data_IF_216977346902
#
_entry.id   IF_216977346902
#
_cell.length_a   1.000
_cell.length_b   1.000
_cell.length_c   1.000
_cell.angle_alpha   90.00
_cell.angle_beta   90.00
_cell.angle_gamma   90.00
#
_symmetry.space_group_name_H-M   'P 1'
#
loop_
_entity.id
_entity.type
_entity.pdbx_description
1 polymer ?
#
# COMPACT_ATOMS: atom_id res chain seq x y z
N UNK A 1 -7.06 -6.31 -0.63
CA UNK A 1 -6.72 -5.55 0.70
C UNK A 1 -5.65 -5.37 0.90
N UNK A 2 -5.33 -3.88 1.35
CA UNK A 2 -3.90 -3.73 2.10
C UNK A 2 -3.83 -4.53 3.13
N UNK A 3 -2.93 -4.71 4.33
CA UNK A 3 -2.99 -5.04 5.38
C UNK A 3 -3.91 -4.06 6.27
N UNK A 4 -3.69 -4.58 8.18
CA UNK A 4 -4.32 -3.87 9.00
C UNK A 4 -3.17 -2.30 8.83
N UNK A 5 -3.71 -1.31 9.42
CA UNK A 5 -3.13 0.10 9.67
C UNK A 5 -3.37 0.70 10.79
N UNK A 6 -2.50 2.08 10.88
CA UNK A 6 -2.92 2.55 12.08
C UNK A 6 -1.95 1.75 13.38
N UNK A 7 -1.78 2.94 14.05
CA UNK A 7 -0.93 2.78 15.72
C UNK A 7 -1.92 1.74 16.53
N UNK A 8 -2.93 1.55 16.65
CA UNK A 8 -3.69 0.81 17.90
C UNK A 8 -3.11 -1.02 17.12
N UNK A 9 -3.27 -1.40 16.00
CA UNK A 9 -2.97 -2.95 15.76
C UNK A 9 -1.63 -3.25 16.12
N UNK A 10 -0.88 -2.79 15.08
CA UNK A 10 1.03 -3.40 16.31
C UNK A 10 0.81 -3.40 17.22
N UNK A 11 0.49 -1.86 17.96
CA UNK A 11 0.48 -1.69 19.40
C UNK A 11 -0.18 -2.58 20.41
N UNK A 12 -1.56 -3.30 19.94
CA UNK A 12 -1.91 -4.09 20.87
C UNK A 12 -1.45 -5.61 20.55
N UNK A 13 -1.16 -5.60 19.28
CA UNK A 13 -0.31 -6.71 19.16
C UNK A 13 0.76 -7.56 19.73
N UNK A 14 1.14 -6.27 19.69
CA UNK A 14 2.66 -6.25 20.81
C UNK A 14 2.30 -6.85 22.13
N UNK A 15 1.70 -5.84 22.87
CA UNK A 15 1.06 -6.32 23.97
C UNK A 15 0.54 -7.52 24.26
N UNK A 16 -0.53 -7.98 23.44
CA UNK A 16 -0.79 -9.01 23.22
C UNK A 16 0.14 -10.72 23.15
N UNK A 17 1.48 -10.10 22.87
CA UNK A 17 2.23 -11.16 22.51
C UNK A 17 3.33 -11.31 23.92
N UNK A 18 3.61 -10.19 24.51
CA UNK A 18 4.02 -10.05 25.97
C UNK A 18 3.55 -10.72 26.88
N UNK A 19 1.66 -10.22 26.72
CA UNK A 19 1.42 -11.29 27.37
C UNK A 19 1.29 -12.80 27.58
N UNK A 20 1.51 -13.03 26.37
CA UNK A 20 1.36 -14.75 26.01
C UNK A 20 2.74 -15.44 26.81
N UNK A 21 3.36 -14.45 26.64
CA UNK A 21 5.15 -14.72 26.89
C UNK A 21 5.12 -14.74 28.86
N UNK A 22 4.18 -13.92 28.92
CA UNK A 22 4.28 -13.70 30.13
C UNK A 22 3.26 -15.00 31.23
N UNK A 23 2.45 -15.74 30.61
CA UNK A 23 1.29 -16.45 30.51
C UNK A 23 1.89 -17.86 30.64
N UNK A 24 3.15 -17.87 29.92
CA UNK A 24 3.57 -18.83 29.27
C UNK A 24 2.77 -19.90 28.38
N UNK A 25 1.82 -19.05 28.05
CA UNK A 25 0.60 -20.03 26.71
C UNK A 25 1.55 -20.80 25.63
N UNK A 26 1.21 -21.71 25.32
CA UNK A 26 1.91 -22.59 24.52
C UNK A 26 1.93 -22.45 23.00
N UNK A 27 1.34 -21.71 22.90
CA UNK A 27 0.84 -20.73 21.61
C UNK A 27 1.08 -19.02 21.26
N UNK A 28 1.58 -18.45 20.66
CA UNK A 28 1.63 -17.16 20.52
C UNK A 28 1.08 -16.85 18.64
N UNK A 29 -0.29 -16.43 18.99
CA UNK A 29 -1.03 -15.97 17.60
C UNK A 29 -0.63 -14.71 16.66
N UNK A 30 -0.11 -14.13 18.20
CA UNK A 30 -0.32 -12.44 18.03
C UNK A 30 1.49 -12.09 17.09
N UNK A 31 2.47 -13.53 17.39
CA UNK A 31 3.44 -13.43 16.94
C UNK A 31 3.40 -13.62 15.23
N UNK A 32 2.23 -14.69 15.08
CA UNK A 32 2.28 -15.29 13.73
C UNK A 32 1.50 -13.61 12.66
N UNK A 33 0.22 -13.09 13.55
CA UNK A 33 -0.06 -11.97 13.32
C UNK A 33 0.61 -10.96 12.34
N UNK A 34 1.83 -10.67 13.39
CA UNK A 34 2.88 -9.70 13.05
C UNK A 34 3.83 -10.05 12.15
N UNK A 35 4.07 -10.98 12.19
CA UNK A 35 5.18 -12.13 11.21
C UNK A 35 4.01 -11.61 9.85
N UNK A 36 2.64 -12.24 9.45
CA UNK A 36 1.99 -12.26 8.21
C UNK A 36 2.32 -11.15 7.47
N UNK A 37 2.06 -9.78 8.84
CA UNK A 37 1.97 -8.76 8.10
C UNK A 37 2.90 -8.00 7.30
N UNK A 38 4.42 -8.90 8.31
CA UNK A 38 5.54 -8.61 7.85
C UNK A 38 6.11 -8.26 5.94
N UNK A 39 5.46 -10.17 5.79
CA UNK A 39 5.46 -10.91 4.85
C UNK A 39 5.12 -9.97 3.67
N UNK A 40 3.31 -9.95 4.33
CA UNK A 40 2.75 -9.62 3.10
C UNK A 40 3.39 -7.79 3.09
N UNK A 41 3.66 -7.52 3.35
CA UNK A 41 4.42 -6.32 2.88
C UNK A 41 5.50 -6.18 2.08
N UNK A 42 6.44 -7.14 2.53
CA UNK A 42 7.94 -7.73 1.65
C UNK A 42 7.26 -8.30 0.56
N UNK A 43 6.14 -9.07 -0.06
CA UNK A 43 5.79 -9.42 -1.32
C UNK A 43 5.03 -8.21 -2.05
N UNK A 44 4.25 -7.21 -1.43
CA UNK A 44 3.90 -6.25 -2.26
C UNK A 44 5.16 -5.71 -2.39
N UNK A 45 5.87 -5.01 -2.07
CA UNK A 45 7.03 -4.29 -2.39
C UNK A 45 8.09 -4.74 -3.42
N UNK A 46 8.34 -6.26 -2.96
CA UNK A 46 8.64 -7.09 -4.31
C UNK A 46 8.13 -6.48 -5.45
N UNK A 47 6.67 -7.04 -5.68
CA UNK A 47 6.34 -7.13 -6.97
C UNK A 47 6.32 -5.50 -7.45
N UNK A 48 6.48 -4.65 -6.76
CA UNK A 48 6.13 -3.17 -7.65
C UNK A 48 8.14 -2.82 -7.74
N UNK A 49 8.77 -3.57 -6.67
CA UNK A 49 10.02 -3.73 -7.38
C UNK A 49 10.66 -4.34 -8.84
N UNK A 50 10.13 -5.25 -8.66
CA UNK A 50 10.52 -6.12 -9.90
C UNK A 50 9.81 -5.53 -11.36
N UNK A 51 8.43 -4.85 -11.33
CA UNK A 51 8.20 -4.19 -12.75
C UNK A 51 9.07 -2.89 -12.67
N UNK A 52 9.25 -2.11 -11.22
CA UNK A 52 10.41 -0.71 -11.58
C UNK A 52 11.41 -1.04 -12.16
N UNK A 53 11.66 -2.25 -11.75
CA UNK A 53 13.54 -2.56 -12.79
C UNK A 53 13.31 -2.95 -14.12
N UNK A 54 12.49 -3.77 -14.64
CA UNK A 54 11.93 -4.62 -15.49
C UNK A 54 11.70 -3.05 -16.46
N UNK A 55 11.21 -2.20 -16.07
CA UNK A 55 10.95 -0.81 -17.48
C UNK A 55 11.65 0.23 -16.33
N UNK A 56 12.63 0.24 -15.78
CA UNK A 56 13.19 1.94 -15.30
C UNK A 56 12.09 2.71 -14.86
N UNK A 57 11.08 2.20 -14.14
CA UNK A 57 9.80 2.86 -13.58
C UNK A 57 9.96 3.80 -12.78
N UNK A 58 9.90 4.59 -11.93
CA UNK A 58 9.32 5.42 -10.68
C UNK A 58 8.01 4.62 -9.76
N UNK A 59 8.44 4.25 -8.35
CA UNK A 59 7.42 3.60 -7.54
C UNK A 59 6.84 4.54 -7.07
N UNK A 60 5.23 4.93 -7.09
CA UNK A 60 4.43 5.98 -6.72
C UNK A 60 3.35 5.28 -5.91
N UNK A 61 3.34 5.45 -4.15
CA UNK A 61 2.72 5.06 -3.36
C UNK A 61 1.10 5.71 -3.19
N UNK A 62 0.29 5.99 -3.72
CA UNK A 62 -0.70 6.20 -3.83
C UNK A 62 -1.95 6.00 -2.66
N UNK A 63 -1.68 6.96 -1.88
CA UNK A 63 -2.14 6.86 -0.27
C UNK A 63 -1.04 6.81 0.75
N UNK A 64 -0.64 7.51 1.31
CA UNK A 64 0.69 7.26 2.39
C UNK A 64 -0.01 7.59 3.83
N UNK A 65 -1.22 8.00 4.31
CA UNK A 65 -1.94 7.64 5.87
C UNK A 65 -2.40 6.65 5.85
N UNK A 66 -2.46 5.89 6.81
CA UNK A 66 -3.32 4.29 7.17
C UNK A 66 -4.06 4.46 6.62
N UNK A 67 -5.19 4.87 6.08
CA UNK A 67 -6.40 5.31 5.77
C UNK A 67 -6.69 6.44 4.84
N UNK A 68 -7.61 6.13 3.88
CA UNK A 68 -8.38 7.59 3.29
C UNK A 68 -8.85 8.34 4.21
N UNK A 69 -8.71 10.15 3.94
CA UNK A 69 -9.90 10.97 4.42
C UNK A 69 -8.99 10.98 6.16
N UNK A 70 -7.59 10.87 6.45
CA UNK A 70 -6.95 11.45 7.83
C UNK A 70 -5.10 11.55 7.08
N UNK A 71 -4.78 12.57 8.37
CA UNK A 71 -3.21 12.86 7.62
C UNK A 71 -2.82 12.37 8.56
N UNK A 72 -2.94 10.88 9.43
CA UNK A 72 -2.11 9.94 10.11
C UNK A 72 -1.26 9.22 9.90
N UNK A 73 -0.42 9.35 9.47
CA UNK A 73 0.75 8.26 9.16
C UNK A 73 1.17 7.01 9.83
N UNK A 74 0.93 7.08 11.32
CA UNK A 74 1.42 6.39 12.04
C UNK A 74 1.07 5.01 12.31
N UNK A 75 1.80 3.76 11.92
CA UNK A 75 1.78 2.63 11.82
C UNK A 75 1.17 2.41 9.99
N UNK A 76 1.25 3.47 9.09
CA UNK A 76 0.96 3.09 8.21
C UNK A 76 1.77 1.57 7.30
N UNK A 77 0.45 0.94 6.69
CA UNK A 77 1.08 -0.03 6.00
C UNK A 77 1.85 0.58 4.55
N UNK A 78 1.04 1.53 4.67
CA UNK A 78 1.81 2.32 2.73
C UNK A 78 3.22 2.19 2.81
N UNK A 79 4.05 3.29 4.46
CA UNK A 79 5.00 3.39 4.63
C UNK A 79 5.87 2.40 5.23
N UNK A 80 5.28 0.98 5.56
CA UNK A 80 5.75 -0.48 6.02
C UNK A 80 6.30 -1.01 4.15
N UNK A 81 5.76 -0.97 3.47
CA UNK A 81 5.70 -1.47 2.06
C UNK A 81 6.93 -0.63 1.32
N UNK A 82 6.75 0.54 1.27
CA UNK A 82 8.02 1.67 0.86
C UNK A 82 9.11 1.85 1.75
N UNK A 83 9.41 1.50 3.00
CA UNK A 83 10.62 0.85 3.53
C UNK A 83 11.27 -0.33 2.88
N UNK A 84 10.62 -1.25 2.69
CA UNK A 84 10.75 -2.32 1.78
C UNK A 84 11.26 -2.23 0.79
N UNK A 85 10.53 -1.28 -0.15
CA UNK A 85 11.20 -0.57 -1.44
C UNK A 85 11.83 -0.34 -1.25
N UNK A 86 12.88 0.45 -0.47
CA UNK A 86 13.90 1.17 0.06
C UNK A 86 15.32 0.17 0.20
N UNK A 87 14.73 -0.67 0.99
CA UNK A 87 15.94 -2.18 1.35
C UNK A 87 16.29 -2.47 -0.14
N UNK A 88 15.56 -2.36 -1.12
CA UNK A 88 15.94 -2.91 -2.44
C UNK A 88 16.51 -1.90 -3.06
N UNK A 89 16.98 -0.59 -2.49
CA UNK A 89 17.21 0.14 -3.41
C UNK A 89 16.40 1.48 -4.09
N UNK A 90 15.24 1.17 -4.26
CA UNK A 90 14.29 1.74 -4.62
C UNK A 90 13.52 2.90 -3.56
N UNK A 91 13.48 3.79 -3.70
CA UNK A 91 13.04 4.91 -3.05
C UNK A 91 11.92 5.78 -3.94
N UNK A 92 10.28 5.18 -3.24
CA UNK A 92 8.67 5.51 -3.64
C UNK A 92 8.40 7.12 -2.94
N UNK A 93 7.91 7.50 -4.54
CA UNK A 93 7.21 8.29 -4.00
C UNK A 93 5.91 8.61 -4.04
N UNK A 94 5.27 9.34 -2.80
CA UNK A 94 4.14 8.93 -2.30
C UNK A 94 3.19 9.83 -2.90
N UNK A 95 1.76 9.88 -3.15
CA UNK A 95 0.67 11.12 -3.07
C UNK A 95 -0.14 10.70 -2.41
N UNK A 96 0.02 11.42 -1.15
CA UNK A 96 -1.72 12.15 -0.35
C UNK A 96 -1.77 13.14 -0.08
N UNK A 97 -3.04 13.98 -0.92
CA UNK A 97 -3.32 15.38 -0.28
C UNK A 97 -3.34 15.70 1.24
N UNK A 98 -3.81 15.02 2.01
CA UNK A 98 -3.87 15.30 3.10
C UNK A 98 -2.54 15.69 4.01
N UNK A 99 -1.71 14.36 4.08
CA UNK A 99 -0.23 14.79 4.15
C UNK A 99 0.85 15.52 3.75
N UNK A 100 -0.21 16.26 2.53
CA UNK A 100 0.77 17.37 1.88
C UNK A 100 1.28 16.53 0.95
N UNK A 101 1.59 15.23 0.59
CA UNK A 101 2.12 14.82 -0.47
C UNK A 101 1.72 15.27 -1.93
N UNK A 102 2.51 15.47 -2.69
CA UNK A 102 1.75 15.78 -3.49
C UNK A 102 2.82 15.40 -5.17
N UNK A 103 2.22 14.76 -6.06
CA UNK A 103 3.30 14.29 -7.25
C UNK A 103 2.27 14.07 -8.67
N UNK A 104 2.19 14.50 -9.20
CA UNK A 104 1.80 14.57 -10.71
C UNK A 104 2.44 14.01 -11.42
N UNK A 105 2.64 12.73 -12.13
CA UNK A 105 3.58 11.69 -13.47
C UNK A 105 2.97 12.41 -14.67
N UNK A 106 4.05 12.11 -15.45
CA UNK A 106 3.45 13.14 -16.94
C UNK A 106 4.27 11.70 -17.68
N UNK A 107 5.01 10.85 -16.87
CA UNK A 107 5.70 9.33 -17.50
C UNK A 107 5.21 8.47 -16.80
N UNK A 108 5.08 7.40 -17.44
CA UNK A 108 4.55 6.14 -17.17
C UNK A 108 5.48 5.65 -15.83
N UNK A 109 4.58 4.81 -14.81
CA UNK A 109 5.22 4.80 -13.31
C UNK A 109 4.83 3.51 -12.99
N UNK A 110 5.26 3.15 -12.03
CA UNK A 110 4.70 1.61 -11.06
C UNK A 110 3.58 2.14 -9.78
N UNK A 111 2.77 1.81 -10.23
CA UNK A 111 1.57 2.76 -8.77
C UNK A 111 1.41 1.58 -7.92
N UNK A 112 1.25 2.11 -6.91
CA UNK A 112 0.60 1.16 -5.72
C UNK A 112 -0.77 1.71 -5.17
N UNK A 113 -1.78 1.34 -5.22
CA UNK A 113 -2.85 2.09 -4.95
C UNK A 113 -3.10 1.50 -3.35
N UNK A 114 -2.64 2.03 -2.63
CA UNK A 114 -2.85 2.13 -1.61
C UNK A 114 -4.17 2.52 -0.23
N UNK A 115 -4.46 3.43 -0.97
CA UNK A 115 -6.08 3.81 -0.49
C UNK A 115 -6.82 3.33 -2.09
N UNK A 116 -7.74 2.78 -1.50
CA UNK A 116 -8.83 1.81 -2.47
C UNK A 116 -9.12 3.34 -3.76
N UNK A 117 -8.87 3.26 -4.77
CA UNK A 117 -9.83 4.29 -5.77
C UNK A 117 -11.33 4.62 -5.31
N UNK A 118 -11.93 3.61 -5.19
CA UNK A 118 -13.45 3.85 -4.81
C UNK A 118 -13.95 4.99 -3.58
N UNK A 119 -12.38 4.57 -2.17
CA UNK A 119 -12.66 5.81 -1.59
C UNK A 119 -12.15 6.65 -1.50
N UNK A 120 -11.42 6.90 -2.42
CA UNK A 120 -10.63 8.60 -2.02
C UNK A 120 -11.73 9.17 -3.14
N UNK A 121 -12.34 8.62 -3.47
CA UNK A 121 -14.09 9.21 -4.01
C UNK A 121 -14.60 10.27 -2.99
N UNK A 122 -15.12 9.80 -2.20
CA UNK A 122 -15.82 10.54 -0.84
C UNK A 122 -14.99 11.88 -0.34
N UNK A 123 -13.95 11.91 -0.78
CA UNK A 123 -12.74 12.77 -0.45
C UNK A 123 -12.62 14.09 -0.98
N UNK A 124 -12.52 13.92 -2.16
CA UNK A 124 -12.20 15.08 -3.13
C UNK A 124 -13.82 15.92 -3.98
N UNK A 125 -14.77 15.47 -3.26
CA UNK A 125 -15.89 15.69 -3.69
C UNK A 125 -16.50 16.51 -4.83
N UNK A 126 -15.19 15.38 -6.18
CA UNK A 126 -15.87 16.02 -7.37
C UNK A 126 -16.51 15.07 -8.11
N UNK A 127 -17.47 15.02 -8.90
CA UNK A 127 -18.38 13.74 -9.59
C UNK A 127 -17.96 13.02 -10.51
N UNK A 128 -16.75 12.71 -10.40
CA UNK A 128 -16.09 12.02 -12.17
C UNK A 128 -15.23 10.92 -11.69
N UNK A 129 -15.26 9.42 -12.38
CA UNK A 129 -14.78 8.24 -12.58
C UNK A 129 -12.93 8.24 -11.73
N UNK A 130 -12.09 9.36 -12.07
CA UNK A 130 -10.79 9.14 -12.21
C UNK A 130 -10.59 10.28 -10.38
N UNK A 131 -10.80 9.68 -9.82
CA UNK A 131 -11.31 9.97 -8.63
C UNK A 131 -9.91 9.83 -7.13
N UNK A 132 -8.41 9.56 -7.97
CA UNK A 132 -7.42 9.52 -7.70
C UNK A 132 -6.72 11.05 -7.22
N UNK A 133 -5.64 10.86 -5.99
CA UNK A 133 -4.98 11.74 -6.20
C UNK A 133 -4.08 12.37 -6.92
N UNK A 134 -3.82 11.62 -7.72
CA UNK A 134 -3.23 12.06 -8.86
C UNK A 134 -3.27 11.31 -10.30
N UNK A 135 -2.74 11.23 -11.54
CA UNK A 135 -3.00 11.38 -13.15
C UNK A 135 -2.06 9.82 -12.83
N UNK A 136 -2.84 8.71 -13.77
CA UNK A 136 -2.02 7.92 -13.80
C UNK A 136 -1.90 7.78 -15.24
N UNK A 137 -0.49 8.41 -15.94
CA UNK A 137 -0.30 8.15 -17.45
C UNK A 137 -0.31 7.02 -17.84
N UNK A 138 -0.88 6.73 -19.01
CA UNK A 138 -0.90 5.47 -19.92
C UNK A 138 0.53 5.04 -20.32
N UNK A 139 0.29 3.39 -19.82
CA UNK A 139 1.47 2.73 -19.97
C UNK A 139 1.77 2.46 -18.91
N UNK A 140 1.70 3.01 -17.86
CA UNK A 140 2.34 2.41 -16.10
C UNK A 140 1.76 1.08 -15.58
N UNK A 141 2.02 0.77 -14.62
CA UNK A 141 1.96 -0.71 -13.81
C UNK A 141 0.89 -0.29 -12.78
N UNK A 142 -0.39 -0.79 -12.40
CA UNK A 142 -0.67 -0.13 -11.16
C UNK A 142 -0.86 -1.47 -10.74
N UNK A 143 -0.73 -1.57 -9.59
CA UNK A 143 -0.89 -2.59 -8.73
C UNK A 143 -2.10 -2.41 -7.59
N UNK A 144 -3.12 -3.32 -7.63
CA UNK A 144 -4.19 -2.91 -6.70
C UNK A 144 -5.11 -3.80 -5.65
N UNK A 145 -4.37 -3.82 -4.77
CA UNK A 145 -5.11 -4.78 -3.83
C UNK A 145 -6.57 -5.19 -3.11
N UNK A 146 -7.41 -3.80 -3.85
CA UNK A 146 -8.44 -3.64 -3.59
C UNK A 146 -9.29 -4.20 -4.99
N UNK A 147 -9.10 -4.37 -5.88
CA UNK A 147 -9.48 -4.98 -7.01
C UNK A 147 -10.44 -4.48 -7.55
N UNK A 148 -10.77 -3.32 -7.62
CA UNK A 148 -11.93 -2.63 -7.99
C UNK A 148 -11.35 -0.97 -8.84
N UNK A 149 -9.86 -1.12 -9.63
CA UNK A 149 -9.44 -0.51 -10.60
C UNK A 149 -9.44 -1.16 -11.72
N UNK A 150 -9.71 -0.31 -12.88
CA UNK A 150 -9.84 -0.42 -14.38
C UNK A 150 -9.11 0.53 -15.42
N UNK A 151 -8.51 0.33 -16.07
CA UNK A 151 -8.09 1.16 -17.13
C UNK A 151 -7.04 0.50 -18.24
N UNK A 152 -8.00 0.40 -19.26
CA UNK A 152 -7.98 -0.59 -20.51
C UNK A 152 -6.17 0.28 -20.71
N UNK A 153 -5.56 1.83 -20.78
CA UNK A 153 -3.78 1.84 -21.01
C UNK A 153 -3.05 1.75 -20.14
N UNK A 154 -3.56 0.84 -18.96
CA UNK A 154 -2.43 0.63 -17.85
C UNK A 154 -2.80 -1.32 -17.95
N UNK A 155 -1.14 -1.53 -17.25
CA UNK A 155 -1.12 -2.82 -16.60
C UNK A 155 -1.49 -2.87 -15.49
N UNK A 156 -2.82 -3.81 -15.02
CA UNK A 156 -3.30 -3.62 -13.99
C UNK A 156 -3.40 -4.81 -13.06
N UNK A 157 -2.80 -4.73 -12.21
CA UNK A 157 -2.40 -6.01 -11.14
C UNK A 157 -3.40 -6.37 -9.90
N UNK A 158 -4.25 -7.00 -10.38
CA UNK A 158 -4.82 -7.45 -8.78
C UNK A 158 -4.40 -7.94 -7.68
N UNK A 159 -3.80 -7.87 -7.26
CA UNK A 159 -2.72 -8.21 -6.02
C UNK A 159 -3.74 -9.14 -4.92
N UNK A 160 -3.31 -10.30 -4.75
CA UNK A 160 -3.26 -11.52 -3.94
C UNK A 160 -4.67 -12.10 -4.82
N UNK A 161 -4.84 -12.10 -6.37
CA UNK A 161 -5.32 -12.98 -6.81
C UNK A 161 -4.89 -13.93 -7.44
N UNK A 162 -5.57 -15.50 -6.76
CA UNK A 162 -4.77 -16.32 -7.18
C UNK A 162 -5.24 -17.36 -8.11
N UNK A 163 -6.45 -16.77 -8.54
CA UNK A 163 -7.11 -17.80 -9.75
C UNK A 163 -6.96 -17.87 -10.58
N UNK A 164 -5.54 -17.21 -11.00
CA UNK A 164 -5.02 -16.87 -12.71
C UNK A 164 -3.52 -16.25 -12.38
N UNK A 165 -3.08 -16.77 -10.86
CA UNK A 165 -1.44 -17.18 -10.62
C UNK A 165 -0.90 -18.18 -11.96
#
# INVERSE_FOLDING_TARGET
GMGDGGGCHPRDNIALRYMADELNLGYDLFDSIMNAREVQAKNIALELVQHANEHNMQIVIHGKAYKPNVEYCDGSYSLLIGHYCEEQGFVPVYVDPLTGDQYDPTEPCVFLLAHSASTTYKYTGVDNADKLYCNIPNGSVVVDPWRNYVNANCKVIHYGNTRYG
#
